data_IF_533304022423
#
_entry.id   IF_533304022423
#
_cell.length_a   1.000
_cell.length_b   1.000
_cell.length_c   1.000
_cell.angle_alpha   90.00
_cell.angle_beta   90.00
_cell.angle_gamma   90.00
#
_symmetry.space_group_name_H-M   'P 1'
#
loop_
_entity.id
_entity.type
_entity.pdbx_description
1 polymer ?
#
# COMPACT_ATOMS: atom_id res chain seq x y z
N UNK A 1 4.72 11.30 -18.19
CA UNK A 1 4.26 10.39 -17.94
C UNK A 1 4.06 10.06 -16.66
N UNK A 2 4.58 10.09 -15.51
CA UNK A 2 4.21 9.84 -14.12
C UNK A 2 3.09 10.42 -13.78
N UNK A 3 2.89 11.85 -13.90
CA UNK A 3 1.32 11.86 -13.69
C UNK A 3 0.43 11.69 -13.59
N UNK A 4 0.00 11.02 -15.28
CA UNK A 4 -1.04 10.55 -15.69
C UNK A 4 -1.28 8.67 -14.78
N UNK A 5 -0.45 7.96 -14.58
CA UNK A 5 -0.47 6.66 -13.66
C UNK A 5 -0.66 7.37 -12.30
N UNK A 6 -0.18 8.47 -11.60
CA UNK A 6 -0.17 8.48 -10.35
C UNK A 6 -1.93 8.65 -10.14
N UNK A 7 -2.73 9.30 -10.89
CA UNK A 7 -4.39 9.58 -10.93
C UNK A 7 -4.87 8.19 -11.38
N UNK A 8 -4.42 7.66 -12.08
CA UNK A 8 -5.11 6.07 -12.15
C UNK A 8 -4.87 5.04 -11.38
N UNK A 9 -3.91 5.41 -10.39
CA UNK A 9 -3.55 4.85 -9.22
C UNK A 9 -5.22 5.10 -8.41
N UNK A 10 -4.61 6.39 -7.86
CA UNK A 10 -5.52 7.37 -6.97
C UNK A 10 -7.34 6.63 -7.00
N UNK A 11 -7.55 6.80 -8.24
CA UNK A 11 -8.64 6.44 -8.85
C UNK A 11 -9.46 4.64 -8.78
N UNK A 12 -8.17 4.43 -8.92
CA UNK A 12 -8.25 2.75 -8.47
C UNK A 12 -8.46 2.54 -7.44
N UNK A 13 -7.56 3.31 -6.25
CA UNK A 13 -7.25 2.90 -4.99
C UNK A 13 -9.24 3.32 -4.38
N UNK A 14 -9.14 4.64 -4.63
CA UNK A 14 -10.63 5.22 -3.93
C UNK A 14 -11.93 4.22 -4.31
N UNK A 15 -11.95 3.48 -5.85
CA UNK A 15 -13.00 2.42 -5.90
C UNK A 15 -12.37 1.05 -5.13
N UNK A 16 -11.43 0.47 -5.63
CA UNK A 16 -11.30 -0.51 -4.45
C UNK A 16 -11.27 -0.75 -3.13
N UNK A 17 -11.05 0.56 -2.56
CA UNK A 17 -11.44 0.67 -0.75
C UNK A 17 -13.02 0.61 -0.84
N UNK A 18 -13.80 1.36 -1.17
CA UNK A 18 -14.92 1.44 -1.20
C UNK A 18 -15.68 0.28 -1.57
N UNK A 19 -15.18 -0.57 -2.82
CA UNK A 19 -16.01 -1.76 -2.98
C UNK A 19 -15.36 -2.69 -1.21
N UNK A 20 -14.10 -3.07 -0.99
CA UNK A 20 -13.41 -3.89 0.27
C UNK A 20 -14.92 -3.63 1.32
N UNK A 21 -15.31 -1.95 1.58
CA UNK A 21 -16.33 -2.54 2.67
C UNK A 21 -17.72 -2.04 2.02
N UNK A 22 -18.21 -2.88 0.79
CA UNK A 22 -19.46 -2.86 0.01
C UNK A 22 -20.07 -1.31 -0.02
N UNK A 23 -18.99 -0.30 0.43
CA UNK A 23 -20.29 1.52 -0.12
C UNK A 23 -20.30 1.30 -1.70
N UNK A 24 -21.76 2.44 -1.71
CA UNK A 24 -22.17 2.41 -3.12
C UNK A 24 -21.21 3.97 -2.98
N UNK A 25 -21.01 4.83 -4.80
CA UNK A 25 -20.30 5.91 -4.55
C UNK A 25 -21.25 7.07 -3.74
N UNK A 26 -22.36 6.68 -3.35
CA UNK A 26 -23.01 7.70 -2.92
C UNK A 26 -22.85 7.70 -0.88
N UNK A 27 -22.87 6.32 -0.38
CA UNK A 27 -22.58 6.15 0.65
C UNK A 27 -21.12 6.70 1.11
N UNK A 28 -20.38 6.54 0.21
CA UNK A 28 -18.82 6.79 0.36
C UNK A 28 -19.21 8.76 0.31
N UNK A 29 -19.39 9.26 -0.57
CA UNK A 29 -19.64 10.48 -0.75
C UNK A 29 -19.94 11.52 0.85
N UNK A 30 -21.24 10.41 0.93
CA UNK A 30 -21.81 10.83 2.49
C UNK A 30 -20.80 10.63 3.31
N UNK A 31 -20.14 10.04 3.64
CA UNK A 31 -19.55 9.57 4.41
C UNK A 31 -17.97 10.33 4.73
N UNK A 32 -17.64 10.99 3.59
CA UNK A 32 -16.50 11.68 3.31
C UNK A 32 -16.86 12.93 3.74
N UNK A 33 -18.33 13.52 3.52
CA UNK A 33 -18.42 14.72 3.66
C UNK A 33 -18.33 15.40 1.92
N UNK A 34 -18.73 15.19 1.11
CA UNK A 34 -18.68 15.45 -0.41
C UNK A 34 -19.91 15.24 -0.89
N UNK A 35 -19.69 15.91 -2.28
CA UNK A 35 -20.90 15.26 -3.33
C UNK A 35 -20.26 14.30 -3.96
N UNK A 36 -21.56 13.09 -4.56
CA UNK A 36 -21.19 11.84 -4.87
C UNK A 36 -21.16 12.16 -6.66
N UNK A 37 -21.39 13.30 -7.32
CA UNK A 37 -20.32 13.34 -7.99
C UNK A 37 -18.21 13.86 -8.78
N UNK A 38 -18.54 14.31 -6.96
CA UNK A 38 -16.90 14.55 -7.12
C UNK A 38 -16.16 12.95 -6.53
N UNK A 39 -16.95 11.83 -6.15
CA UNK A 39 -16.17 10.59 -5.78
C UNK A 39 -16.41 10.41 -7.08
N UNK A 40 -17.09 10.37 -8.03
CA UNK A 40 -17.74 9.76 -9.44
C UNK A 40 -16.53 9.94 -10.45
N UNK A 41 -16.20 11.67 -10.32
CA UNK A 41 -14.93 12.00 -11.11
C UNK A 41 -13.94 11.74 -10.26
N UNK A 42 -13.39 11.77 -9.11
CA UNK A 42 -12.03 11.18 -8.90
C UNK A 42 -11.97 9.52 -8.94
N UNK A 43 -12.90 8.63 -8.85
CA UNK A 43 -12.77 7.19 -9.53
C UNK A 43 -12.67 7.00 -11.09
N UNK A 44 -12.79 7.65 -11.88
CA UNK A 44 -13.09 8.04 -13.04
C UNK A 44 -11.90 8.61 -14.00
N UNK A 45 -11.03 9.23 -12.75
CA UNK A 45 -9.55 9.72 -13.42
C UNK A 45 -10.20 11.22 -13.99
N UNK A 46 -10.97 11.60 -14.17
CA UNK A 46 -11.77 12.78 -14.91
C UNK A 46 -11.24 13.57 -13.77
N UNK A 47 -10.78 13.55 -12.48
CA UNK A 47 -10.05 14.70 -11.40
C UNK A 47 -9.55 14.32 -10.48
N UNK A 48 -8.87 14.76 -9.87
CA UNK A 48 -7.54 14.42 -9.08
C UNK A 48 -8.22 14.54 -7.96
N UNK A 49 -7.64 13.85 -6.65
CA UNK A 49 -8.38 14.70 -5.64
C UNK A 49 -7.18 15.11 -4.81
N UNK A 50 -6.74 16.27 -3.89
CA UNK A 50 -6.28 16.77 -3.23
C UNK A 50 -5.40 15.96 -1.66
N UNK A 51 -4.27 15.79 -1.87
CA UNK A 51 -3.87 14.72 -0.72
C UNK A 51 -4.88 14.94 0.79
N UNK A 52 -5.13 15.58 1.18
CA UNK A 52 -6.07 16.09 2.25
C UNK A 52 -7.12 15.12 1.81
N UNK A 53 -8.01 15.91 0.70
CA UNK A 53 -9.28 15.07 0.08
C UNK A 53 -9.31 13.51 -0.32
N UNK A 54 -7.70 12.90 -0.76
CA UNK A 54 -7.93 11.25 -0.85
C UNK A 54 -7.77 10.84 0.75
N UNK A 55 -6.58 11.46 1.88
CA UNK A 55 -6.65 11.34 2.87
C UNK A 55 -8.23 10.93 3.62
N UNK A 56 -9.23 12.02 3.32
CA UNK A 56 -10.61 11.98 3.70
C UNK A 56 -11.03 10.65 3.42
N UNK A 57 -11.10 10.73 2.33
CA UNK A 57 -12.14 9.65 1.42
C UNK A 57 -11.75 8.10 1.96
N UNK A 58 -10.28 7.76 1.81
CA UNK A 58 -9.46 6.54 2.09
C UNK A 58 -9.97 6.23 3.41
N UNK A 59 -9.92 7.65 4.56
CA UNK A 59 -10.45 6.73 5.69
C UNK A 59 -11.83 6.36 6.19
N UNK A 60 -13.02 7.51 5.65
CA UNK A 60 -14.39 6.79 5.01
C UNK A 60 -14.08 5.53 4.77
N UNK A 61 -13.35 5.15 3.93
CA UNK A 61 -13.62 4.17 2.83
C UNK A 61 -12.80 3.00 3.85
N UNK A 62 -12.27 3.31 5.12
CA UNK A 62 -11.61 2.03 6.03
C UNK A 62 -10.79 1.48 5.29
N UNK A 63 -9.86 1.91 4.78
CA UNK A 63 -8.91 1.50 3.24
C UNK A 63 -7.70 0.73 4.35
N UNK A 64 -7.48 -0.31 3.86
CA UNK A 64 -6.59 -1.53 4.41
C UNK A 64 -5.19 -1.57 3.58
N UNK A 65 -4.27 -1.83 4.30
CA UNK A 65 -2.85 -2.51 3.67
C UNK A 65 -2.72 -3.50 2.39
N UNK A 66 -3.41 -4.43 2.62
CA UNK A 66 -3.59 -5.31 1.66
C UNK A 66 -4.29 -4.62 0.11
N UNK A 67 -5.50 -3.49 0.59
CA UNK A 67 -6.04 -2.73 -0.98
C UNK A 67 -4.84 -1.74 -1.29
N UNK A 68 -3.73 -1.24 -0.51
CA UNK A 68 -3.06 0.16 -1.00
C UNK A 68 -1.85 -1.29 -2.00
N UNK A 69 -1.44 -2.43 -1.24
CA UNK A 69 -0.61 -2.52 -1.72
C UNK A 69 -0.53 -3.67 -3.36
N UNK A 70 -2.17 -3.99 -3.66
CA UNK A 70 -2.47 -4.72 -4.74
C UNK A 70 -2.37 -2.96 -5.56
N UNK A 71 -2.66 -2.12 -5.40
CA UNK A 71 -2.53 -0.53 -5.94
C UNK A 71 -1.24 -0.28 -6.27
N UNK A 72 -0.54 -0.24 -5.36
CA UNK A 72 1.37 0.19 -5.75
C UNK A 72 1.99 -0.70 -5.68
N UNK A 73 1.60 -2.03 -5.79
CA UNK A 73 2.87 -3.20 -5.97
C UNK A 73 4.18 -3.28 -6.59
N UNK A 74 3.82 -2.73 -7.55
CA UNK A 74 4.53 -2.16 -9.05
C UNK A 74 5.89 -1.28 -8.71
N UNK A 75 4.75 0.06 -7.69
CA UNK A 75 5.73 1.28 -7.08
C UNK A 75 6.67 1.07 -6.01
N UNK A 76 6.21 -0.30 -5.13
CA UNK A 76 6.86 -0.70 -4.00
C UNK A 76 7.94 -1.41 -4.62
N UNK A 77 7.99 -2.50 -5.82
CA UNK A 77 9.06 -3.29 -6.39
C UNK A 77 10.06 -2.65 -6.91
N UNK A 78 9.66 -1.07 -7.19
CA UNK A 78 10.42 -0.29 -8.08
C UNK A 78 11.25 -0.05 -7.22
N UNK A 79 10.84 0.93 -5.72
CA UNK A 79 11.60 1.48 -5.08
C UNK A 79 12.08 1.18 -4.04
N UNK A 80 12.11 -0.78 -4.25
CA UNK A 80 13.25 -1.50 -3.35
C UNK A 80 14.06 -1.16 -4.26
N UNK A 81 14.13 -1.76 -5.60
CA UNK A 81 15.57 -1.41 -6.52
C UNK A 81 16.27 -0.10 -6.52
N UNK A 82 15.65 0.86 -6.25
CA UNK A 82 16.19 2.37 -5.75
C UNK A 82 16.99 2.32 -4.80
N UNK A 83 16.23 1.24 -3.84
CA UNK A 83 17.32 1.54 -2.19
C UNK A 83 17.92 -0.15 -2.27
N UNK A 84 18.33 -0.25 -3.24
CA UNK A 84 19.38 -1.91 -3.43
C UNK A 84 18.95 -3.05 -2.67
N UNK A 85 17.09 -3.36 -2.80
CA UNK A 85 16.64 -4.26 -2.29
C UNK A 85 16.02 -4.84 -3.91
N UNK A 86 15.71 -6.08 -2.79
CA UNK A 86 14.96 -7.00 -4.09
C UNK A 86 14.09 -7.77 -3.67
N UNK A 87 13.42 -8.73 -4.50
CA UNK A 87 12.63 -9.95 -4.40
C UNK A 87 11.55 -9.81 -3.05
N UNK A 88 10.87 -8.75 -3.31
CA UNK A 88 9.90 -8.02 -2.22
C UNK A 88 8.65 -8.86 -2.10
N UNK A 89 9.04 -9.48 -0.93
CA UNK A 89 7.56 -10.45 -1.01
C UNK A 89 6.76 -9.99 0.66
N UNK A 90 5.62 -10.00 0.45
CA UNK A 90 4.68 -9.74 1.69
C UNK A 90 4.28 -10.80 2.46
N UNK A 91 4.06 -11.00 3.58
CA UNK A 91 3.74 -11.59 5.14
C UNK A 91 2.23 -11.18 5.90
N UNK A 92 2.32 -11.88 6.54
CA UNK A 92 1.27 -11.37 7.63
C UNK A 92 -0.09 -11.26 7.49
N UNK A 93 -0.64 -9.95 8.01
CA UNK A 93 -1.94 -10.11 7.75
C UNK A 93 -2.71 -9.24 6.64
N UNK A 94 -1.97 -8.91 5.70
CA UNK A 94 -2.37 -8.11 4.99
C UNK A 94 -1.90 -9.13 3.93
N UNK A 95 -1.66 -10.44 3.73
CA UNK A 95 -1.22 -11.36 3.06
C UNK A 95 -2.65 -12.39 3.25
N UNK A 96 -3.05 -12.25 4.63
CA UNK A 96 -4.35 -13.44 5.08
C UNK A 96 -5.53 -12.72 4.69
N UNK A 97 -5.42 -11.38 4.29
CA UNK A 97 -6.83 -10.47 3.87
C UNK A 97 -6.98 -10.15 5.53
N UNK A 98 -6.62 -10.56 6.52
CA UNK A 98 -7.11 -10.01 7.87
C UNK A 98 -7.16 -8.69 8.37
N UNK A 99 -5.88 -7.94 7.45
CA UNK A 99 -5.86 -6.95 8.33
C UNK A 99 -6.50 -5.88 8.18
N UNK A 100 -6.45 -4.66 9.34
CA UNK A 100 -7.82 -3.93 9.03
C UNK A 100 -6.94 -2.03 8.63
N UNK A 101 -7.92 -1.40 8.63
CA UNK A 101 -7.46 -0.21 8.77
C UNK A 101 -5.95 0.36 9.60
N UNK A 102 -6.33 -0.39 10.88
CA UNK A 102 -5.07 0.37 11.59
C UNK A 102 -3.95 -1.07 11.61
N UNK A 103 -4.03 -1.80 10.36
CA UNK A 103 -2.88 -3.02 10.64
C UNK A 103 -1.22 -1.91 9.74
N UNK A 104 -0.33 -2.38 10.53
CA UNK A 104 1.38 -2.35 9.21
C UNK A 104 0.94 -3.24 8.26
N UNK A 105 1.90 -2.78 7.35
CA UNK A 105 2.78 -3.38 5.98
C UNK A 105 3.95 -4.41 6.53
N UNK A 106 3.56 -5.56 6.59
CA UNK A 106 4.75 -6.52 6.59
C UNK A 106 5.50 -6.76 5.23
N UNK A 107 6.73 -6.35 4.81
CA UNK A 107 7.94 -6.81 3.91
C UNK A 107 8.97 -7.75 4.02
N UNK A 108 9.35 -9.04 3.52
CA UNK A 108 10.27 -9.76 3.62
C UNK A 108 11.31 -8.99 2.52
N UNK A 109 12.65 -8.56 2.14
CA UNK A 109 13.34 -8.71 1.39
C UNK A 109 14.67 -9.21 1.28
N UNK A 110 14.95 -9.18 0.06
CA UNK A 110 16.38 -9.48 -0.07
C UNK A 110 17.40 -8.63 -0.23
N UNK A 111 18.98 -8.51 0.34
CA UNK A 111 19.02 -7.00 0.63
C UNK A 111 20.37 -7.50 -0.73
N UNK A 112 21.04 -6.33 -1.54
CA UNK A 112 21.92 -6.56 -2.61
C UNK A 112 23.32 -6.05 -1.86
N UNK A 113 24.50 -6.86 -2.37
CA UNK A 113 25.55 -6.44 -2.01
C UNK A 113 25.94 -4.29 -1.43
N UNK A 114 26.02 -4.24 -0.49
CA UNK A 114 26.29 -2.93 -0.27
C UNK A 114 25.45 -2.36 0.04
N UNK A 115 24.35 -2.68 -0.17
CA UNK A 115 23.00 -1.88 1.19
C UNK A 115 23.14 -1.67 2.42
N UNK A 116 22.76 -0.56 3.06
CA UNK A 116 22.48 -0.23 4.30
C UNK A 116 21.40 -0.53 5.09
N UNK A 117 21.12 0.05 6.00
CA UNK A 117 20.50 0.29 6.75
C UNK A 117 19.31 1.67 6.76
N UNK A 118 20.30 2.19 6.13
CA UNK A 118 19.51 3.69 5.40
C UNK A 118 18.76 3.38 4.20
N UNK A 119 18.88 2.08 3.40
CA UNK A 119 18.21 1.69 2.47
C UNK A 119 16.74 1.10 2.77
N UNK A 120 16.97 0.24 4.27
CA UNK A 120 16.27 -0.13 4.40
C UNK A 120 14.92 0.83 5.32
N UNK A 121 15.30 1.57 5.75
CA UNK A 121 14.84 2.66 6.11
C UNK A 121 14.27 3.76 5.46
N UNK A 122 14.89 3.84 4.01
CA UNK A 122 14.76 5.04 2.90
C UNK A 122 13.20 3.96 2.23
N UNK A 123 13.51 2.66 1.63
CA UNK A 123 12.35 2.01 1.22
C UNK A 123 11.75 1.73 2.41
N UNK A 124 11.31 1.46 3.52
CA UNK A 124 9.99 1.55 4.37
C UNK A 124 9.37 2.89 4.17
N UNK A 125 10.01 3.95 4.79
CA UNK A 125 9.38 5.40 4.60
C UNK A 125 8.66 5.64 2.94
N UNK A 126 9.14 5.26 1.80
CA UNK A 126 8.90 5.58 0.52
C UNK A 126 7.67 4.28 0.86
N UNK A 127 7.73 3.23 0.98
CA UNK A 127 6.42 2.52 1.05
C UNK A 127 5.37 3.17 2.19
N UNK A 128 5.66 3.61 2.83
CA UNK A 128 5.00 4.76 4.02
C UNK A 128 4.28 5.33 3.44
N UNK A 129 5.07 6.49 2.37
CA UNK A 129 4.62 7.41 1.72
C UNK A 129 3.52 7.24 0.49
N UNK A 130 3.73 5.79 -0.19
CA UNK A 130 3.46 5.66 -1.55
C UNK A 130 1.62 5.14 -0.74
N UNK A 131 1.62 4.16 0.00
CA UNK A 131 0.42 3.79 0.97
C UNK A 131 -0.22 4.28 1.69
N UNK A 132 0.53 4.74 2.60
CA UNK A 132 -0.55 5.62 3.55
C UNK A 132 -0.58 4.73 5.11
N UNK A 133 0.45 3.69 4.83
CA UNK A 133 0.57 2.64 6.32
C UNK A 133 1.84 2.76 6.68
N UNK A 134 1.95 2.31 7.50
CA UNK A 134 3.60 1.88 8.04
C UNK A 134 4.08 0.74 7.86
N UNK A 135 5.44 0.74 7.80
CA UNK A 135 6.14 -0.60 7.03
C UNK A 135 7.00 -1.54 7.94
N UNK A 136 7.16 -2.30 8.01
CA UNK A 136 7.85 -3.15 9.09
C UNK A 136 8.92 -3.93 7.79
N UNK A 137 9.81 -4.22 7.68
CA UNK A 137 10.69 -4.58 6.41
C UNK A 137 11.66 -5.59 7.36
N UNK A 138 11.75 -6.93 7.13
CA UNK A 138 12.38 -7.47 7.40
C UNK A 138 13.73 -8.03 6.12
N UNK A 139 14.52 -8.40 6.59
CA UNK A 139 15.51 -8.69 5.57
C UNK A 139 15.66 -10.42 5.94
N UNK A 140 16.21 -11.00 4.90
CA UNK A 140 16.63 -13.12 4.67
C UNK A 140 17.24 -13.25 5.45
N UNK A 141 18.43 -12.68 5.94
CA UNK A 141 19.51 -12.45 6.90
C UNK A 141 18.54 -12.29 8.85
N UNK A 142 17.62 -11.96 8.62
CA UNK A 142 16.70 -11.63 9.86
C UNK A 142 16.13 -13.16 9.90
N UNK A 143 15.66 -13.53 8.83
CA UNK A 143 14.18 -14.53 9.44
C UNK A 143 15.22 -16.21 9.13
N UNK A 144 16.66 -16.50 9.38
CA UNK A 144 17.43 -17.49 9.20
C UNK A 144 17.62 -17.90 10.87
N UNK A 145 16.62 -17.20 11.57
CA UNK A 145 16.62 -17.33 13.08
C UNK A 145 15.60 -18.17 12.92
N UNK A 146 14.91 -19.03 14.13
CA UNK A 146 13.77 -20.24 14.12
C UNK A 146 12.53 -19.32 14.57
N UNK A 147 13.04 -18.28 15.35
CA UNK A 147 11.57 -17.41 15.52
C UNK A 147 10.67 -17.12 14.47
N UNK A 148 12.09 -16.96 13.60
CA UNK A 148 10.74 -16.31 12.24
C UNK A 148 10.84 -17.21 10.94
N UNK A 149 11.19 -18.36 10.97
CA UNK A 149 11.35 -19.21 10.24
C UNK A 149 9.85 -19.70 9.26
N UNK A 150 8.97 -18.97 9.86
CA UNK A 150 7.41 -19.39 9.61
C UNK A 150 6.61 -18.00 8.73
N UNK A 151 7.67 -17.25 8.64
CA UNK A 151 7.81 -15.60 7.90
C UNK A 151 7.80 -16.06 6.81
N UNK A 152 9.47 -17.14 5.99
CA UNK A 152 9.96 -17.15 4.95
C UNK A 152 8.93 -17.97 4.19
N UNK A 153 8.32 -19.27 5.00
CA UNK A 153 7.08 -20.01 4.25
C UNK A 153 6.07 -20.13 3.87
N UNK A 154 5.22 -18.36 4.60
CA UNK A 154 4.48 -18.02 3.95
C UNK A 154 4.53 -16.78 3.33
N UNK A 155 5.59 -16.12 3.20
CA UNK A 155 5.92 -15.07 2.25
C UNK A 155 5.50 -15.14 1.06
N UNK A 156 4.92 -14.24 0.20
CA UNK A 156 4.39 -14.38 -1.28
C UNK A 156 5.30 -13.26 -1.87
N UNK A 157 5.81 -13.67 -3.23
CA UNK A 157 5.97 -12.20 -3.98
C UNK A 157 5.30 -11.06 -4.32
N UNK A 158 5.38 -9.86 -3.98
CA UNK A 158 4.50 -8.87 -3.85
C UNK A 158 4.58 -8.86 -6.01
#
# INVERSE_FOLDING_TARGET
MERSARAAQYARLIRLARDDVGMSQAELASAAGIQQPTISAYENGSKRPRPETLQTILRAARLRPSVALAVFAEDVREAALRHRLHDVRVFGSALRGTDSESSDIDLLVAVSPGASLFDLGGFSSEVETLTGFSTDVLTDSQVDNAYFAHVSQEAVLL
#
